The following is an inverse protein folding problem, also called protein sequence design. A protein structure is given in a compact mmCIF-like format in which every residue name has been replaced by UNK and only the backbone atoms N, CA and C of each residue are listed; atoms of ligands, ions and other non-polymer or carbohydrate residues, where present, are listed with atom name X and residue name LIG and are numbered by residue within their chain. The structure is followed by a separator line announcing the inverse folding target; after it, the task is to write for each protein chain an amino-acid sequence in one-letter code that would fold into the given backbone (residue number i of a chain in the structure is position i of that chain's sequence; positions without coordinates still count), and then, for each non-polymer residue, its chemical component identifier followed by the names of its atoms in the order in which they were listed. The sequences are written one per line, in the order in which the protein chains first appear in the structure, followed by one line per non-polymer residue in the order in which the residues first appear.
data_IF_161952665947
#
_entry.id   IF_161952665947
#
_cell.length_a   1.000
_cell.length_b   1.000
_cell.length_c   1.000
_cell.angle_alpha   90.00
_cell.angle_beta   90.00
_cell.angle_gamma   90.00
#
_symmetry.space_group_name_H-M   'P 1'
#
loop_
_entity.id
_entity.type
_entity.pdbx_description
1 polymer ?
#
# COMPACT_ATOMS: atom_id res chain seq x y z
N UNK A 1 -32.13 -68.07 -5.41
CA UNK A 1 -32.58 -67.37 -6.44
C UNK A 1 -33.05 -65.79 -5.38
N UNK A 2 -31.85 -64.54 -6.10
CA UNK A 2 -32.16 -63.35 -5.85
C UNK A 2 -32.19 -63.03 -4.44
N UNK A 3 -32.05 -61.70 -4.24
CA UNK A 3 -31.06 -60.30 -4.27
C UNK A 3 -31.15 -59.62 -3.43
N UNK A 4 -30.10 -59.14 -2.63
CA UNK A 4 -29.30 -57.52 -2.29
C UNK A 4 -30.51 -56.07 -2.08
N UNK A 5 -30.32 -55.78 -1.05
CA UNK A 5 -29.94 -54.17 -1.05
C UNK A 5 -29.28 -54.33 0.17
N UNK A 6 -27.99 -53.79 0.26
CA UNK A 6 -27.45 -52.05 -0.27
C UNK A 6 -27.68 -51.06 1.71
N UNK A 7 -26.18 -51.63 2.21
CA UNK A 7 -25.23 -50.49 2.14
C UNK A 7 -26.08 -49.06 2.66
N UNK A 8 -25.39 -49.05 3.73
CA UNK A 8 -24.08 -48.05 4.39
C UNK A 8 -24.33 -46.63 3.62
N UNK A 9 -24.91 -45.76 4.60
CA UNK A 9 -24.13 -44.31 4.20
C UNK A 9 -24.43 -43.50 5.82
N UNK A 10 -23.54 -42.38 5.55
CA UNK A 10 -23.47 -41.88 6.77
C UNK A 10 -22.08 -41.85 7.56
N UNK A 11 -21.09 -42.77 7.17
CA UNK A 11 -19.89 -42.24 7.31
C UNK A 11 -18.74 -41.61 6.49
N UNK A 12 -19.46 -40.96 6.11
CA UNK A 12 -18.49 -39.73 5.31
C UNK A 12 -18.09 -37.93 5.47
N UNK A 13 -17.69 -38.41 6.70
CA UNK A 13 -16.86 -37.35 7.26
C UNK A 13 -15.38 -37.05 6.35
N UNK A 14 -15.26 -37.14 5.17
CA UNK A 14 -14.57 -36.84 4.41
C UNK A 14 -13.70 -35.94 5.31
N UNK A 15 -12.58 -36.37 5.44
CA UNK A 15 -10.84 -36.35 6.01
C UNK A 15 -10.87 -35.37 4.62
N UNK A 16 -11.29 -33.67 4.63
CA UNK A 16 -10.89 -32.50 3.72
C UNK A 16 -9.22 -32.39 4.44
N UNK A 17 -8.47 -33.29 4.64
CA UNK A 17 -6.75 -33.23 4.34
C UNK A 17 -6.79 -32.30 2.55
N UNK A 18 -6.92 -30.90 3.15
CA UNK A 18 -6.15 -30.55 2.45
C UNK A 18 -4.83 -30.27 2.37
N UNK A 19 -4.71 -31.11 1.42
CA UNK A 19 -3.06 -31.68 1.02
C UNK A 19 -2.68 -29.88 -0.22
N UNK A 20 -2.89 -28.89 0.50
CA UNK A 20 -1.99 -27.92 0.07
C UNK A 20 -0.96 -28.93 -0.58
N UNK A 21 -0.78 -28.97 -1.77
CA UNK A 21 0.25 -29.33 -2.61
C UNK A 21 0.99 -27.79 -2.19
N UNK A 22 1.50 -26.77 -1.99
CA UNK A 22 1.86 -25.76 -1.70
C UNK A 22 3.63 -26.17 -2.24
N UNK A 23 3.91 -26.06 -3.48
CA UNK A 23 5.02 -25.13 -3.65
C UNK A 23 5.16 -24.34 -2.82
N UNK A 24 6.70 -24.68 -2.26
CA UNK A 24 7.03 -23.38 -1.12
C UNK A 24 7.83 -22.55 -2.05
N UNK A 25 7.23 -21.72 -2.63
CA UNK A 25 7.85 -20.62 -3.39
C UNK A 25 9.12 -19.55 -2.32
N UNK A 26 8.69 -19.71 -1.20
CA UNK A 26 9.86 -19.23 -0.06
C UNK A 26 11.19 -19.51 -0.70
N UNK A 27 11.34 -21.15 -0.36
CA UNK A 27 12.83 -21.27 -0.68
C UNK A 27 13.19 -21.58 -1.85
N UNK A 28 12.54 -21.55 -3.29
CA UNK A 28 12.96 -21.01 -4.00
C UNK A 28 13.31 -19.75 -4.66
N UNK A 29 12.45 -18.78 -4.05
CA UNK A 29 12.80 -17.37 -4.31
C UNK A 29 13.99 -17.00 -3.46
N UNK A 30 14.21 -17.20 -1.95
CA UNK A 30 14.83 -17.24 -1.36
C UNK A 30 16.42 -17.44 -1.46
N UNK A 31 16.34 -18.94 -2.26
CA UNK A 31 17.75 -19.67 -2.81
C UNK A 31 17.85 -18.68 -4.04
N UNK A 32 17.30 -18.17 -4.74
CA UNK A 32 17.61 -17.54 -6.26
C UNK A 32 18.51 -16.11 -5.36
N UNK A 33 17.40 -15.40 -4.45
CA UNK A 33 17.53 -14.34 -4.40
C UNK A 33 18.96 -14.05 -3.72
N UNK A 34 19.18 -15.16 -2.21
CA UNK A 34 20.85 -14.69 -1.97
C UNK A 34 21.78 -15.36 -2.72
N UNK A 35 21.72 -15.92 -3.92
CA UNK A 35 22.60 -16.86 -4.58
C UNK A 35 22.93 -15.20 -5.40
N UNK A 36 22.06 -14.57 -5.74
CA UNK A 36 22.22 -13.40 -6.12
C UNK A 36 23.30 -12.19 -5.71
N UNK A 37 22.96 -12.13 -4.20
CA UNK A 37 23.79 -11.73 -3.21
C UNK A 37 25.01 -12.29 -3.19
N UNK A 38 24.83 -13.47 -3.41
CA UNK A 38 26.42 -13.85 -2.84
C UNK A 38 27.31 -14.00 -4.79
N UNK A 39 26.36 -13.29 -5.90
CA UNK A 39 27.15 -13.43 -6.71
C UNK A 39 27.38 -11.68 -7.29
N UNK A 40 27.02 -10.89 -6.29
CA UNK A 40 26.70 -9.36 -6.42
C UNK A 40 26.11 -9.11 -7.37
N UNK A 41 25.00 -9.82 -8.31
CA UNK A 41 23.96 -10.07 -9.26
C UNK A 41 22.39 -8.76 -8.85
N UNK A 42 23.13 -7.45 -9.07
CA UNK A 42 22.14 -6.57 -8.46
C UNK A 42 20.97 -6.45 -9.83
N UNK A 43 21.07 -6.99 -10.82
CA UNK A 43 19.77 -7.06 -11.80
C UNK A 43 18.72 -7.70 -11.51
N UNK A 44 19.19 -9.10 -10.99
CA UNK A 44 18.55 -10.50 -10.27
C UNK A 44 18.02 -9.51 -9.26
N UNK A 45 18.58 -9.16 -7.68
CA UNK A 45 18.30 -8.81 -6.91
C UNK A 45 16.68 -7.88 -6.59
N UNK A 46 16.90 -6.73 -7.82
CA UNK A 46 16.18 -5.91 -7.96
C UNK A 46 14.97 -6.29 -9.15
N UNK A 47 15.21 -7.35 -8.98
CA UNK A 47 14.42 -7.90 -10.29
C UNK A 47 13.02 -9.02 -9.49
N UNK A 48 13.43 -9.50 -7.51
CA UNK A 48 12.63 -10.34 -7.47
C UNK A 48 12.63 -9.40 -5.68
N UNK A 49 13.44 -8.13 -5.72
CA UNK A 49 12.83 -7.50 -4.41
C UNK A 49 12.21 -6.43 -4.37
N UNK A 50 11.53 -5.72 -4.08
CA UNK A 50 11.37 -4.15 -4.51
C UNK A 50 11.90 -3.39 -3.67
N UNK A 51 12.61 -3.98 -2.40
CA UNK A 51 13.80 -2.82 -1.93
C UNK A 51 14.63 -4.27 -1.71
N UNK A 52 15.62 -4.55 -2.66
CA UNK A 52 16.81 -5.25 -2.06
C UNK A 52 17.71 -4.59 -1.48
N UNK A 53 18.03 -5.99 -0.55
CA UNK A 53 18.88 -5.68 0.25
C UNK A 53 20.17 -6.33 0.55
N UNK A 54 21.10 -6.08 0.12
CA UNK A 54 22.74 -6.80 0.23
C UNK A 54 23.49 -7.03 1.62
N UNK A 55 22.99 -7.85 2.24
CA UNK A 55 23.89 -8.18 3.31
C UNK A 55 25.54 -8.78 3.05
N UNK A 56 26.39 -8.72 3.74
CA UNK A 56 27.62 -9.70 3.28
C UNK A 56 27.09 -10.81 4.16
N UNK A 57 27.00 -12.06 2.85
CA UNK A 57 26.60 -13.15 3.13
C UNK A 57 27.60 -14.53 3.18
N UNK A 58 27.28 -14.86 4.28
CA UNK A 58 28.48 -15.99 4.95
C UNK A 58 27.46 -17.43 4.74
N UNK A 59 26.45 -17.43 5.32
CA UNK A 59 25.04 -18.25 5.07
C UNK A 59 23.90 -17.88 5.46
N UNK A 60 22.89 -18.62 5.17
CA UNK A 60 21.44 -18.22 5.48
C UNK A 60 20.50 -18.94 5.66
N UNK A 61 19.54 -19.33 6.80
CA UNK A 61 18.62 -20.13 6.75
C UNK A 61 17.19 -19.68 7.09
N UNK A 62 16.29 -20.32 6.82
CA UNK A 62 14.64 -19.64 7.01
C UNK A 62 14.51 -20.41 8.41
N UNK A 63 13.95 -19.23 9.20
CA UNK A 63 13.66 -19.87 10.43
C UNK A 63 12.32 -20.37 10.79
N UNK A 64 11.36 -19.54 10.05
CA UNK A 64 9.95 -19.70 10.31
C UNK A 64 9.32 -19.29 8.94
N UNK A 65 7.97 -19.57 8.67
CA UNK A 65 7.17 -19.08 7.68
C UNK A 65 6.26 -18.76 8.29
N UNK A 66 5.51 -17.94 8.10
CA UNK A 66 4.38 -17.36 8.86
C UNK A 66 3.12 -18.20 7.59
N UNK A 67 1.71 -17.71 8.09
CA UNK A 67 0.71 -18.21 7.32
C UNK A 67 0.33 -17.73 6.34
N UNK A 68 0.11 -17.77 5.05
CA UNK A 68 -0.16 -16.88 4.05
C UNK A 68 -1.96 -16.27 4.03
N UNK A 69 -1.92 -15.30 4.17
CA UNK A 69 -2.79 -14.33 4.34
C UNK A 69 -3.51 -14.21 2.62
N UNK A 70 -4.83 -13.98 2.39
CA UNK A 70 -5.83 -13.95 1.27
C UNK A 70 -6.91 -13.04 1.16
N UNK A 71 -6.49 -11.97 1.10
CA UNK A 71 -7.46 -10.75 0.95
C UNK A 71 -7.53 -9.99 -0.58
N UNK A 72 -8.63 -9.47 -0.28
CA UNK A 72 -8.85 -8.60 -1.76
C UNK A 72 -8.21 -7.85 -2.45
N UNK A 73 -7.82 -7.19 -3.54
CA UNK A 73 -7.21 -6.43 -3.80
C UNK A 73 -7.87 -4.91 -3.68
N UNK A 74 -6.85 -4.09 -3.18
CA UNK A 74 -7.07 -3.09 -2.14
C UNK A 74 -6.99 -1.86 -3.69
N UNK A 75 -6.30 -2.13 -4.31
CA UNK A 75 -5.79 -0.99 -5.39
C UNK A 75 -7.15 -0.24 -5.77
N UNK A 76 -8.19 -0.65 -6.21
CA UNK A 76 -9.59 0.30 -6.52
C UNK A 76 -10.44 0.48 -5.27
N UNK A 77 -9.92 0.16 -4.45
CA UNK A 77 -10.52 0.68 -3.29
C UNK A 77 -9.68 1.88 -2.87
N UNK A 78 -8.26 1.93 -2.73
CA UNK A 78 -7.30 2.79 -2.49
C UNK A 78 -7.52 4.59 -3.89
N UNK A 79 -8.14 4.01 -5.20
CA UNK A 79 -7.82 4.32 -6.40
C UNK A 79 -9.58 5.25 -5.90
N UNK A 80 -10.34 4.64 -4.99
CA UNK A 80 -12.13 5.17 -4.86
C UNK A 80 -11.58 6.57 -3.43
N UNK A 81 -10.70 6.21 -2.87
CA UNK A 81 -10.66 7.16 -1.59
C UNK A 81 -9.64 8.44 -2.00
N UNK A 82 -8.67 7.97 -3.33
CA UNK A 82 -7.84 9.10 -3.67
C UNK A 82 -8.81 9.93 -4.69
N UNK A 83 -9.79 10.12 -5.37
CA UNK A 83 -10.85 10.43 -6.15
C UNK A 83 -11.18 11.18 -4.86
N UNK A 84 -11.98 10.36 -3.99
CA UNK A 84 -12.71 11.20 -3.06
C UNK A 84 -12.28 12.27 -2.53
N UNK A 85 -10.92 11.65 -1.80
CA UNK A 85 -10.21 12.99 -1.33
C UNK A 85 -9.65 14.20 -1.90
N UNK A 86 -9.32 13.69 -3.46
CA UNK A 86 -9.22 14.96 -4.28
C UNK A 86 -10.58 15.59 -4.28
N UNK A 87 -11.83 15.35 -4.69
CA UNK A 87 -12.83 15.94 -4.71
C UNK A 87 -12.93 16.63 -3.08
N UNK A 88 -13.06 16.36 -1.79
CA UNK A 88 -12.90 17.29 -1.21
C UNK A 88 -12.15 18.24 -1.17
N UNK A 89 -10.76 18.25 -1.46
CA UNK A 89 -9.74 19.07 -1.24
C UNK A 89 -10.25 20.39 -2.73
N UNK A 90 -10.89 20.00 -3.56
CA UNK A 90 -10.58 20.94 -4.30
C UNK A 90 -12.22 21.64 -4.15
N UNK A 91 -13.64 20.79 -3.76
CA UNK A 91 -14.36 21.44 -2.67
C UNK A 91 -14.07 22.76 -1.97
N UNK A 92 -12.89 22.39 -0.89
CA UNK A 92 -12.39 23.46 -0.24
C UNK A 92 -11.87 24.59 -0.48
N UNK A 93 -11.14 24.78 -1.62
CA UNK A 93 -10.03 25.57 -2.60
C UNK A 93 -10.50 26.92 -2.86
N UNK A 94 -12.50 26.76 -3.04
CA UNK A 94 -13.65 27.96 -2.81
C UNK A 94 -13.60 28.77 -1.98
N UNK A 95 -13.69 28.27 -1.04
CA UNK A 95 -14.29 28.46 0.77
C UNK A 95 -12.88 29.13 1.33
N UNK A 96 -11.94 28.72 1.22
CA UNK A 96 -10.39 28.94 1.45
C UNK A 96 -10.27 30.31 0.70
N UNK A 97 -10.24 30.52 -0.58
CA UNK A 97 -10.18 31.59 -1.52
C UNK A 97 -10.92 32.59 -1.33
N UNK A 98 -11.99 32.50 -0.70
CA UNK A 98 -13.15 33.48 -0.37
C UNK A 98 -12.70 33.98 0.78
N UNK A 99 -12.27 33.34 1.68
CA UNK A 99 -12.43 33.66 3.15
C UNK A 99 -10.96 34.31 3.51
N UNK A 100 -9.62 34.26 2.72
CA UNK A 100 -8.88 35.25 2.32
C UNK A 100 -9.05 36.05 1.82
N UNK A 101 -9.72 36.67 -0.07
CA UNK A 101 -10.50 37.59 -0.42
C UNK A 101 -10.91 38.93 0.22
N UNK A 102 -12.07 38.03 1.41
CA UNK A 102 -12.76 38.81 2.97
C UNK A 102 -11.77 39.68 3.17
N UNK A 103 -10.81 38.48 4.27
CA UNK A 103 -9.90 39.16 5.09
C UNK A 103 -8.99 40.22 4.28
N UNK A 104 -8.44 39.97 3.10
CA UNK A 104 -7.62 41.10 2.38
C UNK A 104 -8.31 42.12 1.98
N UNK A 105 -9.78 42.28 1.80
CA UNK A 105 -10.30 43.51 1.78
C UNK A 105 -10.88 44.27 2.81
N UNK A 106 -10.65 43.36 4.11
CA UNK A 106 -11.14 44.15 5.22
C UNK A 106 -9.59 44.82 5.68
N UNK A 107 -8.70 44.09 5.58
CA UNK A 107 -7.17 45.08 5.89
C UNK A 107 -7.02 45.95 4.95
N UNK A 108 -7.18 46.18 3.34
CA UNK A 108 -6.97 46.96 2.41
C UNK A 108 -8.14 48.09 3.47
N UNK A 109 -9.45 47.96 3.58
CA UNK A 109 -10.26 48.97 4.20
C UNK A 109 -9.51 49.41 5.19
N UNK A 110 -8.90 48.97 6.57
CA UNK A 110 -8.56 49.09 7.71
C UNK A 110 -6.94 49.56 7.14
N UNK A 111 -5.91 49.76 6.17
CA UNK A 111 -5.30 50.34 5.97
C UNK A 111 -5.21 51.59 4.82
N UNK A 112 -6.18 52.17 4.25
CA UNK A 112 -7.04 53.34 3.71
C UNK A 112 -7.79 54.14 4.55
N UNK A 113 -8.50 53.58 5.46
CA UNK A 113 -9.09 54.46 6.35
C UNK A 113 -8.38 55.80 7.15
N UNK A 114 -8.77 56.95 6.61
CA UNK A 114 -8.34 57.64 7.42
C UNK A 114 -8.87 58.12 9.02
N UNK A 115 -9.64 57.52 9.57
CA UNK A 115 -10.20 57.91 10.64
C UNK A 115 -9.62 57.00 11.63
N UNK A 116 -9.58 57.53 13.28
CA UNK A 116 -9.26 56.71 14.28
C UNK A 116 -9.91 55.74 15.10
N UNK A 117 -11.52 55.62 14.48
CA UNK A 117 -12.32 55.18 14.47
C UNK A 117 -12.91 54.64 13.48
N UNK A 118 -12.88 54.63 12.28
CA UNK A 118 -12.81 53.48 11.07
C UNK A 118 -11.78 53.08 11.10
N UNK A 119 -10.28 52.68 11.49
CA UNK A 119 -9.35 51.87 11.74
C UNK A 119 -9.79 50.75 12.82
N UNK A 120 -10.33 51.19 13.81
CA UNK A 120 -11.05 50.57 14.58
C UNK A 120 -12.00 49.23 14.69
N UNK A 121 -12.60 49.89 14.06
CA UNK A 121 -14.30 49.61 13.25
C UNK A 121 -13.55 48.12 12.22
N UNK A 122 -12.54 48.35 11.49
CA UNK A 122 -12.05 47.50 10.46
C UNK A 122 -11.26 46.80 10.88
N UNK A 123 -10.53 47.15 12.26
CA UNK A 123 -9.75 45.77 12.85
C UNK A 123 -10.46 44.80 13.66
N UNK A 124 -11.74 45.47 13.79
CA UNK A 124 -12.63 43.87 14.47
C UNK A 124 -13.20 43.49 13.40
N UNK A 125 -13.43 43.38 12.57
CA UNK A 125 -13.84 42.88 10.96
C UNK A 125 -12.55 42.12 10.52
N UNK A 126 -11.31 42.90 10.54
CA UNK A 126 -10.61 41.64 10.49
C UNK A 126 -9.81 40.64 11.15
N UNK A 127 -9.95 41.14 12.73
CA UNK A 127 -9.96 39.76 13.83
C UNK A 127 -10.90 38.90 13.02
N UNK A 128 -12.73 39.14 12.79
CA UNK A 128 -13.31 37.86 12.67
C UNK A 128 -12.94 37.19 11.68
N UNK A 129 -12.74 37.96 10.48
CA UNK A 129 -12.02 37.28 9.37
C UNK A 129 -10.95 36.27 9.56
N UNK A 130 -10.00 36.68 10.26
CA UNK A 130 -8.90 36.38 10.52
C UNK A 130 -9.33 34.70 10.97
N UNK A 131 -10.05 34.61 11.70
CA UNK A 131 -10.52 33.78 12.58
C UNK A 131 -11.09 32.30 11.31
N UNK A 132 -11.95 33.09 10.91
CA UNK A 132 -12.91 32.69 9.83
C UNK A 132 -11.79 31.72 8.72
N UNK A 133 -11.15 32.87 8.08
CA UNK A 133 -9.96 32.35 7.33
C UNK A 133 -8.69 31.09 8.10
N UNK A 134 -8.14 31.31 9.06
CA UNK A 134 -7.70 30.34 9.63
C UNK A 134 -8.61 28.76 9.80
N UNK A 135 -9.71 29.06 10.32
CA UNK A 135 -10.75 27.81 10.41
C UNK A 135 -10.90 27.15 8.91
N UNK A 136 -11.07 27.68 7.73
CA UNK A 136 -11.32 27.21 6.72
C UNK A 136 -9.82 26.32 6.02
N UNK A 137 -9.00 27.72 6.16
CA UNK A 137 -7.43 27.01 5.55
C UNK A 137 -6.95 26.11 6.76
N UNK A 138 -7.03 25.90 7.80
CA UNK A 138 -7.15 24.57 8.73
C UNK A 138 -7.72 23.39 7.70
N UNK A 139 -8.68 23.27 7.68
CA UNK A 139 -9.62 22.25 6.95
C UNK A 139 -8.79 21.67 5.75
N UNK A 140 -8.52 22.98 4.92
CA UNK A 140 -7.84 22.95 3.69
C UNK A 140 -6.49 22.11 3.68
N UNK A 141 -6.01 22.30 4.49
CA UNK A 141 -4.44 21.45 5.17
C UNK A 141 -4.75 19.63 5.57
N UNK A 142 -5.88 19.80 6.37
CA UNK A 142 -6.29 18.77 6.83
C UNK A 142 -6.40 17.69 5.36
N UNK A 143 -7.43 18.54 4.42
CA UNK A 143 -7.42 17.71 3.30
C UNK A 143 -6.47 17.95 2.06
N UNK A 144 -5.84 18.87 2.06
CA UNK A 144 -4.52 18.66 1.51
C UNK A 144 -3.59 17.35 2.21
N UNK A 145 -3.24 16.98 3.19
CA UNK A 145 -2.60 16.23 3.57
C UNK A 145 -3.58 14.62 3.70
N UNK A 146 -4.42 14.33 3.88
CA UNK A 146 -5.85 13.33 3.78
C UNK A 146 -5.30 12.91 1.86
N UNK A 147 -5.29 13.68 1.11
CA UNK A 147 -5.08 13.37 -0.41
C UNK A 147 -4.19 13.30 -0.65
N UNK A 148 -2.69 13.62 -0.17
CA UNK A 148 -1.37 12.98 -0.67
C UNK A 148 -1.24 11.62 0.13
N UNK A 149 -1.72 11.29 1.32
CA UNK A 149 -1.70 9.76 2.18
C UNK A 149 -2.68 9.11 1.56
N UNK A 150 -3.32 9.37 0.71
CA UNK A 150 -4.46 8.39 0.16
C UNK A 150 -3.14 8.51 -1.34
N UNK A 151 -2.89 9.12 -1.96
CA UNK A 151 -2.04 9.56 -3.12
C UNK A 151 -1.04 8.83 -2.88
N UNK A 152 -0.17 8.74 -1.77
CA UNK A 152 0.95 7.80 -1.52
C UNK A 152 1.13 6.52 -1.35
N UNK A 153 -0.53 5.97 -0.72
CA UNK A 153 -0.95 4.38 -0.38
C UNK A 153 -1.40 3.81 -1.52
N UNK A 154 -2.04 5.03 -2.79
CA UNK A 154 -2.13 4.20 -3.70
C UNK A 154 -1.24 4.07 -4.96
N UNK A 155 -0.40 5.23 -4.39
CA UNK A 155 0.67 4.68 -5.22
C UNK A 155 2.03 3.68 -5.04
N UNK A 156 2.31 3.37 -3.86
CA UNK A 156 2.51 2.46 -2.62
C UNK A 156 2.27 0.58 -3.75
N UNK A 157 0.95 0.83 -3.39
CA UNK A 157 0.25 -0.80 -3.94
C UNK A 157 0.56 -0.55 -5.13
N UNK A 158 0.45 0.25 -5.82
CA UNK A 158 0.25 0.53 -7.20
C UNK A 158 1.37 -0.33 -8.09
N UNK A 159 2.56 0.55 -7.25
CA UNK A 159 4.43 0.21 -7.16
C UNK A 159 4.35 -1.83 -7.37
N UNK A 160 3.63 -1.55 -5.93
CA UNK A 160 3.80 -3.30 -5.37
C UNK A 160 3.15 -4.26 -6.29
N UNK A 161 2.05 -4.01 -6.94
CA UNK A 161 1.63 -4.61 -7.85
C UNK A 161 1.99 -4.67 -9.22
N UNK A 162 2.29 -3.92 -9.49
CA UNK A 162 3.02 -3.58 -10.64
C UNK A 162 4.21 -4.49 -11.02
N UNK A 163 4.97 -4.37 -9.85
CA UNK A 163 5.99 -5.43 -9.58
C UNK A 163 6.41 -6.82 -9.60
N UNK A 164 4.83 -7.65 -8.57
CA UNK A 164 4.16 -9.13 -9.20
C UNK A 164 4.03 -9.55 -10.18
N UNK A 165 3.02 -8.03 -10.92
CA UNK A 165 2.98 -8.58 -12.22
C UNK A 165 3.68 -8.92 -13.45
N UNK A 166 5.11 -8.18 -12.85
CA UNK A 166 5.96 -8.28 -13.95
C UNK A 166 5.71 -7.03 -15.49
N UNK A 167 4.68 -6.29 -15.21
CA UNK A 167 4.49 -5.38 -16.19
C UNK A 167 5.37 -4.21 -15.96
N UNK A 168 5.66 -3.92 -17.15
CA UNK A 168 6.23 -2.36 -16.69
C UNK A 168 5.07 -0.90 -16.66
N UNK A 169 4.02 -1.44 -17.46
CA UNK A 169 3.39 -0.46 -17.75
C UNK A 169 1.92 -1.39 -17.57
N UNK A 170 0.64 -0.97 -16.85
CA UNK A 170 -0.29 -1.61 -16.97
C UNK A 170 -1.46 -0.33 -16.86
N UNK A 171 -2.12 0.38 -17.60
CA UNK A 171 -2.57 1.52 -17.66
C UNK A 171 -4.22 1.47 -16.73
N UNK A 172 -4.64 0.02 -16.89
CA UNK A 172 -5.67 -0.47 -15.78
C UNK A 172 -5.90 -1.16 -14.55
N UNK A 173 -4.24 -1.08 -14.58
CA UNK A 173 -3.99 -1.64 -12.70
C UNK A 173 -4.49 -0.94 -11.70
N UNK A 174 -5.19 0.04 -11.29
CA UNK A 174 -6.35 0.43 -10.58
C UNK A 174 -7.64 -0.27 -10.86
N UNK A 175 -7.96 -0.59 -11.69
CA UNK A 175 -8.90 -0.91 -11.47
C UNK A 175 -8.97 -3.17 -12.01
N UNK A 176 -8.38 -3.33 -12.11
CA UNK A 176 -8.15 -4.64 -11.48
C UNK A 176 -8.22 -5.39 -10.13
N UNK A 177 -8.82 -6.31 -10.34
CA UNK A 177 -9.83 -6.76 -9.02
C UNK A 177 -9.12 -8.06 -9.10
N UNK A 178 -9.26 -8.73 -7.91
CA UNK A 178 -8.70 -10.44 -7.50
C UNK A 178 -8.14 -10.16 -5.72
N UNK A 179 -7.11 -11.39 -5.67
CA UNK A 179 -6.70 -11.72 -4.28
C UNK A 179 -4.80 -11.30 -4.48
N UNK A 180 -4.44 -10.48 -3.52
CA UNK A 180 -3.39 -10.72 -2.98
C UNK A 180 -2.98 -11.45 -1.56
N UNK A 181 -2.30 -12.56 -1.96
CA UNK A 181 -1.72 -13.30 -1.12
C UNK A 181 -0.59 -12.53 -0.65
N UNK A 182 -0.24 -12.80 0.70
CA UNK A 182 0.85 -11.80 1.57
C UNK A 182 1.02 -13.15 2.86
N UNK A 183 2.60 -13.28 2.76
CA UNK A 183 3.17 -14.21 3.74
C UNK A 183 4.55 -13.36 4.46
N UNK A 184 4.94 -13.63 5.39
CA UNK A 184 5.92 -13.48 6.21
C UNK A 184 6.93 -14.65 6.71
N UNK A 185 8.23 -14.62 5.94
CA UNK A 185 9.46 -14.87 6.11
C UNK A 185 10.80 -15.08 7.19
N UNK A 186 10.86 -15.68 7.92
CA UNK A 186 11.89 -14.88 9.10
C UNK A 186 13.13 -15.89 8.54
N UNK A 187 14.26 -15.08 8.26
CA UNK A 187 15.52 -15.45 7.65
C UNK A 187 16.78 -14.73 8.96
N UNK A 188 17.28 -16.17 8.63
CA UNK A 188 18.41 -16.09 9.84
C UNK A 188 19.15 -15.52 9.19
N UNK A 189 20.77 -14.76 8.75
CA UNK A 189 21.59 -14.16 7.97
C UNK A 189 22.39 -14.15 8.97
N UNK A 190 23.68 -15.48 8.65
CA UNK A 190 24.89 -15.38 9.15
C UNK A 190 26.19 -14.31 8.55
N UNK A 191 26.71 -13.67 8.75
CA UNK A 191 27.40 -12.75 7.94
C UNK A 191 29.06 -13.74 7.62
N UNK A 192 30.13 -13.18 7.00
CA UNK A 192 31.34 -13.74 6.72
C UNK A 192 32.66 -14.06 8.11
N UNK A 193 31.96 -13.21 9.09
CA UNK A 193 32.59 -12.89 10.82
C UNK A 193 31.99 -14.23 11.45
N UNK A 194 30.90 -14.81 11.30
CA UNK A 194 30.17 -15.49 12.37
C UNK A 194 28.73 -14.83 12.57
N UNK A 195 28.74 -13.70 12.47
CA UNK A 195 27.50 -12.69 13.44
C UNK A 195 26.17 -13.50 12.53
N UNK A 196 25.10 -13.66 13.85
CA UNK A 196 23.94 -14.04 13.09
C UNK A 196 22.80 -13.01 13.42
N UNK A 197 22.11 -12.35 12.55
CA UNK A 197 21.14 -11.37 12.42
C UNK A 197 19.78 -11.95 11.93
N UNK A 198 18.34 -11.72 12.27
CA UNK A 198 17.64 -12.13 12.08
C UNK A 198 16.56 -11.23 11.12
N UNK A 199 16.25 -11.17 10.01
CA UNK A 199 15.09 -10.17 9.29
C UNK A 199 14.05 -11.27 8.99
N UNK A 200 12.78 -10.15 9.02
CA UNK A 200 11.17 -10.55 8.75
C UNK A 200 11.79 -10.31 7.23
N UNK A 201 10.69 -10.86 6.13
CA UNK A 201 10.61 -10.31 4.78
C UNK A 201 8.94 -10.68 4.56
N UNK A 202 8.46 -9.56 4.40
CA UNK A 202 7.11 -9.53 3.69
C UNK A 202 7.26 -9.86 1.96
N UNK A 203 6.41 -10.74 2.08
CA UNK A 203 6.33 -11.30 0.59
C UNK A 203 5.04 -11.27 -0.04
N UNK A 204 4.59 -10.98 -1.49
CA UNK A 204 3.23 -10.87 -1.18
C UNK A 204 3.46 -11.12 -3.21
N UNK A 205 1.76 -11.84 -3.54
CA UNK A 205 1.78 -12.26 -4.74
C UNK A 205 -0.13 -11.59 -5.04
N UNK A 206 0.44 -11.03 -6.83
CA UNK A 206 -1.02 -10.36 -6.82
C UNK A 206 -1.39 -11.40 -8.03
N UNK A 207 -3.04 -12.35 -7.72
CA UNK A 207 -3.58 -12.85 -8.62
C UNK A 207 -4.66 -12.04 -9.06
N UNK A 208 -4.81 -11.24 -10.32
CA UNK A 208 -5.37 -10.20 -10.32
C UNK A 208 -6.67 -10.44 -11.77
N UNK A 209 -7.64 -9.59 -11.71
CA UNK A 209 -8.54 -9.64 -13.26
C UNK A 209 -8.68 -8.49 -13.76
N UNK A 210 -8.71 -8.08 -15.00
CA UNK A 210 -9.85 -7.41 -15.57
C UNK A 210 -11.34 -8.20 -15.78
N UNK A 211 -12.21 -7.42 -15.05
CA UNK A 211 -13.65 -7.92 -15.07
C UNK A 211 -14.38 -7.32 -16.66
N UNK A 212 -13.82 -6.64 -16.81
CA UNK A 212 -14.35 -6.07 -18.36
C UNK A 212 -13.76 -7.39 -19.51
N UNK A 213 -12.86 -7.17 -19.38
CA UNK A 213 -12.02 -8.21 -20.77
C UNK A 213 -12.07 -9.53 -19.92
N UNK A 214 -12.34 -9.67 -18.90
CA UNK A 214 -12.09 -11.44 -18.46
C UNK A 214 -10.70 -11.83 -17.94
N UNK A 215 -10.22 -10.90 -18.69
CA UNK A 215 -8.26 -11.36 -18.76
C UNK A 215 -7.81 -11.51 -17.45
N UNK A 216 -7.21 -12.64 -17.12
CA UNK A 216 -6.30 -12.96 -15.99
C UNK A 216 -5.09 -12.06 -15.78
N UNK A 217 -4.57 -12.02 -14.65
CA UNK A 217 -3.25 -11.51 -14.46
C UNK A 217 -2.90 -12.09 -13.20
N UNK A 218 -1.91 -13.24 -13.56
CA UNK A 218 -1.22 -13.92 -12.60
C UNK A 218 -0.07 -13.16 -12.13
N UNK A 219 -0.15 -12.81 -10.84
CA UNK A 219 1.45 -12.64 -10.32
C UNK A 219 2.56 -13.39 -10.08
N UNK A 220 3.54 -12.77 -9.84
CA UNK A 220 4.69 -14.15 -8.75
C UNK A 220 4.60 -13.19 -7.67
N UNK A 221 5.14 -14.58 -6.78
CA UNK A 221 6.10 -13.83 -5.46
C UNK A 221 7.25 -13.05 -5.60
N UNK A 222 6.99 -11.87 -5.05
CA UNK A 222 7.99 -11.01 -4.63
C UNK A 222 8.55 -10.33 -3.09
N UNK A 223 9.49 -9.98 -3.05
CA UNK A 223 9.70 -9.31 -2.04
C UNK A 223 9.53 -7.94 -1.59
N UNK A 224 9.39 -7.77 -0.77
CA UNK A 224 8.37 -6.36 -0.63
C UNK A 224 10.05 -5.64 0.22
N UNK A 225 10.40 -6.26 1.23
CA UNK A 225 11.21 -5.42 1.60
C UNK A 225 11.88 -6.88 3.22
N UNK A 226 12.73 -5.99 3.91
CA UNK A 226 14.16 -7.04 4.99
C UNK A 226 13.68 -5.92 6.39
N UNK A 227 13.32 -6.42 6.99
CA UNK A 227 12.87 -5.97 8.43
C UNK A 227 13.76 -6.47 9.34
N UNK A 228 14.76 -5.48 9.92
CA UNK A 228 15.58 -6.74 10.93
C UNK A 228 15.01 -7.16 12.24
N UNK A 229 14.86 -8.32 13.00
CA UNK A 229 14.30 -8.52 13.86
C UNK A 229 15.55 -8.15 15.09
N UNK A 230 16.07 -7.09 15.62
CA UNK A 230 17.15 -7.22 16.71
C UNK A 230 16.67 -8.06 17.69
#
# INVERSE_FOLDING_TARGET
MRKKTLIVIGLFSAFLIIQGCTSAPEKTILKKYFNAVQMNDNDTMSSMALRPFQPELGSWKIVSIGEETVEPATLPELNEAEVEAKKLQDAQIGPTIDANTALQDAQYERDTSRSAAGKRAAQRLVDELQVKYDEENAKMQELKKAYNDAKAAAAAEEEITMFSLGARELPIIRQLTGQVHSKEVVVAITDQEGQTKNYRLNMRRYDLRDEASNIPYPGRWVIIDFEPLS
#
